data_IF_646403262463
#
_entry.id   IF_646403262463
#
_cell.length_a   1.000
_cell.length_b   1.000
_cell.length_c   1.000
_cell.angle_alpha   90.00
_cell.angle_beta   90.00
_cell.angle_gamma   90.00
#
_symmetry.space_group_name_H-M   'P 1'
#
loop_
_entity.id
_entity.type
_entity.pdbx_description
1 polymer ?
#
# COMPACT_ATOMS: atom_id res chain seq x y z
N UNK A 1 -34.00 15.94 62.64
CA UNK A 1 -34.96 16.12 61.70
C UNK A 1 -34.24 16.87 60.44
N UNK A 2 -33.91 16.15 59.41
CA UNK A 2 -33.85 15.14 58.60
C UNK A 2 -33.10 14.44 57.59
N UNK A 3 -32.35 13.57 57.77
CA UNK A 3 -31.43 13.15 57.28
C UNK A 3 -31.91 12.31 56.09
N UNK A 4 -32.22 12.44 54.55
CA UNK A 4 -32.24 11.01 53.66
C UNK A 4 -31.98 12.08 52.12
N UNK A 5 -31.14 11.85 51.27
CA UNK A 5 -30.92 11.48 50.04
C UNK A 5 -29.72 11.67 49.34
N UNK A 6 -29.11 10.52 50.04
CA UNK A 6 -27.89 10.01 49.24
C UNK A 6 -27.74 8.58 48.99
N UNK A 7 -28.74 8.33 48.34
CA UNK A 7 -28.34 6.77 47.90
C UNK A 7 -29.05 6.34 46.15
N UNK A 8 -29.15 7.20 45.21
CA UNK A 8 -29.64 7.13 43.96
C UNK A 8 -28.62 7.19 43.14
N UNK A 9 -27.21 7.44 43.11
CA UNK A 9 -26.19 7.62 42.41
C UNK A 9 -25.56 6.23 42.29
N UNK A 10 -25.60 4.77 43.55
CA UNK A 10 -25.28 3.93 43.25
C UNK A 10 -25.56 3.08 42.37
N UNK A 11 -26.50 3.11 41.64
CA UNK A 11 -27.49 2.21 40.64
C UNK A 11 -27.63 2.73 39.18
N UNK A 12 -27.02 3.25 39.35
CA UNK A 12 -26.42 4.03 37.71
C UNK A 12 -25.15 3.51 37.09
N UNK A 13 -23.94 2.98 37.58
CA UNK A 13 -22.77 2.70 37.35
C UNK A 13 -22.66 0.61 37.42
N UNK A 14 -23.98 0.30 37.95
CA UNK A 14 -23.54 -1.40 38.00
C UNK A 14 -24.33 -2.32 36.79
N UNK A 15 -24.83 -1.39 35.20
CA UNK A 15 -25.37 -2.07 34.31
C UNK A 15 -24.59 -2.39 33.20
N UNK A 16 -23.72 -1.39 32.43
CA UNK A 16 -23.18 -1.86 31.49
C UNK A 16 -21.72 -2.05 31.24
N UNK A 17 -21.38 -3.49 32.11
CA UNK A 17 -20.04 -4.18 31.86
C UNK A 17 -21.05 -5.26 31.24
N UNK A 18 -21.80 -5.35 30.13
CA UNK A 18 -21.78 -5.92 29.37
C UNK A 18 -20.83 -6.51 28.40
N UNK A 19 -19.73 -7.39 28.60
CA UNK A 19 -19.11 -8.23 28.06
C UNK A 19 -19.34 -8.38 26.21
N UNK A 20 -18.94 -7.35 25.66
CA UNK A 20 -18.73 -7.40 24.51
C UNK A 20 -17.81 -8.20 23.75
N UNK A 21 -17.72 -9.52 24.47
CA UNK A 21 -16.60 -10.28 23.54
C UNK A 21 -17.07 -10.66 22.06
N UNK A 22 -15.71 -9.60 21.60
CA UNK A 22 -15.53 -9.20 20.02
C UNK A 22 -14.94 -10.77 20.13
N UNK A 23 -16.05 -11.75 19.64
CA UNK A 23 -15.46 -12.91 18.78
C UNK A 23 -14.52 -12.14 16.89
N UNK A 24 -13.67 -12.26 17.34
CA UNK A 24 -12.73 -11.89 16.03
C UNK A 24 -12.84 -13.28 15.34
N UNK A 25 -14.14 -13.58 14.63
CA UNK A 25 -14.21 -14.06 13.43
C UNK A 25 -13.29 -14.32 12.06
N UNK A 26 -12.31 -14.98 12.39
CA UNK A 26 -11.52 -14.40 11.29
C UNK A 26 -12.17 -14.73 9.96
N UNK A 27 -12.54 -14.08 9.31
CA UNK A 27 -13.23 -14.09 7.86
C UNK A 27 -11.99 -15.18 7.54
N UNK A 28 -12.38 -15.87 7.50
CA UNK A 28 -12.19 -17.62 6.26
C UNK A 28 -12.87 -16.45 5.09
N UNK A 29 -11.32 -16.73 4.27
CA UNK A 29 -11.41 -15.93 3.10
C UNK A 29 -12.62 -16.87 1.95
N UNK A 30 -13.89 -16.26 1.24
CA UNK A 30 -14.72 -17.04 0.76
C UNK A 30 -14.19 -18.53 0.11
N UNK A 31 -14.11 -19.53 0.18
CA UNK A 31 -14.02 -20.55 -0.53
C UNK A 31 -14.49 -20.23 -1.86
N UNK A 32 -14.19 -19.90 -2.99
CA UNK A 32 -14.57 -19.54 -4.31
C UNK A 32 -15.13 -20.90 -4.63
N UNK A 33 -15.66 -21.03 -4.71
CA UNK A 33 -16.97 -22.53 -5.19
C UNK A 33 -17.39 -22.24 -6.10
N UNK A 34 -16.97 -22.44 -7.12
CA UNK A 34 -17.22 -22.90 -9.22
C UNK A 34 -17.98 -22.17 -10.00
N UNK A 35 -17.68 -21.12 -10.32
CA UNK A 35 -18.50 -20.43 -11.85
C UNK A 35 -17.69 -19.60 -12.25
N UNK A 36 -15.73 -19.68 -12.60
CA UNK A 36 -15.26 -19.26 -13.29
C UNK A 36 -15.03 -19.72 -14.20
N UNK A 37 -14.31 -19.57 -15.25
CA UNK A 37 -14.14 -19.99 -16.67
C UNK A 37 -12.95 -20.88 -16.46
N UNK A 38 -12.87 -22.01 -16.73
CA UNK A 38 -11.88 -22.97 -16.81
C UNK A 38 -10.67 -22.17 -16.93
N UNK A 39 -9.41 -22.60 -16.63
CA UNK A 39 -8.56 -21.89 -16.53
C UNK A 39 -7.33 -22.46 -17.96
N UNK A 40 -7.06 -21.30 -18.45
CA UNK A 40 -6.14 -21.63 -19.86
C UNK A 40 -5.16 -22.96 -19.41
N UNK A 41 -4.22 -22.88 -20.41
CA UNK A 41 -3.21 -24.06 -19.82
C UNK A 41 -1.96 -23.95 -19.12
N UNK A 42 -2.30 -24.04 -17.93
CA UNK A 42 -1.50 -23.43 -16.63
C UNK A 42 0.08 -23.56 -17.09
N UNK A 43 0.55 -24.41 -18.01
CA UNK A 43 1.75 -24.73 -18.92
C UNK A 43 2.39 -23.40 -19.62
N UNK A 44 1.02 -22.55 -20.13
CA UNK A 44 1.82 -21.39 -20.68
C UNK A 44 1.37 -20.21 -20.02
N UNK A 45 1.37 -20.01 -19.10
CA UNK A 45 0.75 -18.97 -18.04
C UNK A 45 2.38 -18.75 -17.44
N UNK A 46 2.44 -17.32 -17.85
CA UNK A 46 3.60 -16.97 -17.12
C UNK A 46 3.46 -15.34 -15.86
N UNK A 47 3.77 -15.29 -15.33
CA UNK A 47 3.38 -13.99 -13.82
C UNK A 47 5.16 -13.49 -13.68
N UNK A 48 4.85 -11.88 -13.69
CA UNK A 48 6.03 -11.63 -12.97
C UNK A 48 5.35 -10.12 -12.60
N UNK A 49 6.12 -10.05 -11.39
CA UNK A 49 6.01 -8.37 -10.44
C UNK A 49 6.87 -7.95 -11.23
N UNK A 50 6.12 -6.69 -11.06
CA UNK A 50 6.55 -4.99 -11.58
C UNK A 50 6.20 -4.42 -10.79
N UNK A 51 7.99 -4.12 -10.90
CA UNK A 51 7.95 -3.21 -9.30
C UNK A 51 8.40 -1.27 -10.06
N UNK A 52 8.10 -0.70 -9.18
CA UNK A 52 8.23 0.70 -9.88
C UNK A 52 8.77 1.69 -8.99
N UNK A 53 9.91 2.12 -9.14
CA UNK A 53 10.37 3.24 -8.19
C UNK A 53 9.46 4.20 -8.11
N UNK A 54 10.25 5.17 -6.61
CA UNK A 54 9.59 6.54 -6.28
C UNK A 54 9.63 7.37 -7.75
N UNK A 55 8.40 8.43 -7.34
CA UNK A 55 8.52 9.20 -8.23
C UNK A 55 8.54 10.57 -7.90
N UNK A 56 8.00 11.48 -8.66
CA UNK A 56 8.39 13.00 -7.84
C UNK A 56 6.65 13.52 -7.16
N UNK A 57 5.91 13.02 -7.98
CA UNK A 57 4.45 13.32 -7.34
C UNK A 57 3.97 12.48 -6.08
N UNK A 58 3.41 13.27 -5.05
CA UNK A 58 2.60 13.16 -3.92
C UNK A 58 2.98 11.54 -3.96
N UNK A 59 2.27 10.86 -4.33
CA UNK A 59 1.65 9.47 -4.30
C UNK A 59 2.34 8.23 -4.82
N UNK A 60 3.13 8.74 -5.66
CA UNK A 60 4.37 8.26 -6.16
C UNK A 60 5.79 7.90 -5.24
N UNK A 61 5.80 8.36 -4.09
CA UNK A 61 6.62 8.83 -3.22
C UNK A 61 7.20 7.43 -2.23
N UNK A 62 6.38 6.02 -2.62
CA UNK A 62 6.33 4.49 -1.82
C UNK A 62 6.64 4.05 -3.01
N UNK A 63 7.07 4.41 -4.37
CA UNK A 63 6.58 3.28 -5.53
C UNK A 63 5.63 2.83 -6.35
N UNK A 64 5.29 1.32 -6.68
CA UNK A 64 4.35 0.87 -6.78
C UNK A 64 4.49 -0.53 -7.71
N UNK A 65 3.39 -1.12 -7.43
CA UNK A 65 3.29 -2.57 -7.32
C UNK A 65 2.36 -3.32 -8.70
N UNK A 66 2.76 -4.21 -9.76
CA UNK A 66 1.55 -4.29 -10.71
C UNK A 66 1.89 -5.80 -10.69
N UNK A 67 0.94 -6.66 -11.27
CA UNK A 67 1.39 -8.06 -11.45
C UNK A 67 1.19 -8.26 -13.23
N UNK A 68 2.12 -8.76 -13.98
CA UNK A 68 2.01 -9.03 -15.23
C UNK A 68 1.57 -10.58 -15.65
N UNK A 69 0.44 -10.77 -16.25
CA UNK A 69 0.09 -12.03 -16.61
C UNK A 69 0.58 -12.03 -18.45
N UNK A 70 1.42 -12.96 -19.00
CA UNK A 70 1.55 -13.14 -20.16
C UNK A 70 0.98 -14.86 -20.19
N UNK A 71 -0.19 -15.05 -21.28
CA UNK A 71 -0.42 -16.30 -21.77
C UNK A 71 0.22 -16.32 -22.84
N UNK A 72 1.21 -17.64 -23.23
CA UNK A 72 1.95 -18.10 -24.52
C UNK A 72 1.38 -18.73 -25.79
N UNK A 73 -0.15 -19.45 -25.23
CA UNK A 73 -0.54 -20.15 -26.38
C UNK A 73 -1.90 -18.60 -26.71
N UNK A 74 -2.25 -18.28 -26.13
CA UNK A 74 -3.21 -17.14 -26.64
C UNK A 74 -2.30 -15.60 -27.55
N UNK A 75 -1.12 -15.35 -26.73
CA UNK A 75 -0.05 -13.76 -26.80
C UNK A 75 -0.84 -13.10 -26.53
N UNK A 76 -1.65 -13.35 -25.37
CA UNK A 76 -2.48 -12.47 -24.52
C UNK A 76 -1.50 -11.67 -23.43
N UNK A 77 -0.93 -10.39 -23.24
CA UNK A 77 -0.04 -10.29 -22.16
C UNK A 77 -0.49 -8.70 -21.80
N UNK A 78 -1.16 -9.21 -20.47
CA UNK A 78 -1.95 -8.17 -19.65
C UNK A 78 -1.22 -7.39 -17.99
N UNK A 79 -1.06 -6.32 -17.97
CA UNK A 79 -1.35 -5.78 -16.50
C UNK A 79 -2.12 -5.73 -15.59
N UNK A 80 -1.96 -6.05 -14.29
CA UNK A 80 -3.15 -6.22 -13.43
C UNK A 80 -2.94 -5.01 -12.92
N UNK A 81 -3.09 -4.21 -11.99
CA UNK A 81 -2.77 -2.55 -11.30
C UNK A 81 -3.97 -2.16 -10.16
N UNK A 82 -3.48 -2.16 -9.40
CA UNK A 82 -4.27 -1.79 -8.19
C UNK A 82 -3.92 -0.30 -7.42
N UNK A 83 -3.86 0.59 -8.26
CA UNK A 83 -3.34 1.99 -8.36
C UNK A 83 -4.28 3.03 -8.57
N UNK A 84 -5.29 2.68 -9.39
CA UNK A 84 -6.36 3.54 -10.30
C UNK A 84 -7.18 4.24 -9.12
N UNK A 85 -6.73 5.46 -8.96
CA UNK A 85 -8.01 6.31 -8.30
C UNK A 85 -8.99 7.79 -8.94
N UNK A 86 -9.77 8.43 -8.72
CA UNK A 86 -10.48 9.11 -9.30
C UNK A 86 -9.88 10.34 -8.82
N UNK A 87 -9.46 10.87 -9.23
CA UNK A 87 -8.80 12.56 -9.20
C UNK A 87 -9.78 14.03 -10.04
N UNK A 88 -11.24 13.81 -10.67
CA UNK A 88 -12.09 14.22 -11.24
C UNK A 88 -12.73 15.61 -10.15
N UNK A 89 -12.66 15.21 -9.10
CA UNK A 89 -12.95 15.88 -8.07
C UNK A 89 -11.87 17.41 -7.70
N UNK A 90 -10.83 17.11 -7.89
CA UNK A 90 -9.42 17.88 -8.09
C UNK A 90 -8.80 17.47 -6.57
N UNK A 91 -7.35 18.37 -6.60
CA UNK A 91 -7.20 17.94 -5.20
C UNK A 91 -6.84 18.48 -3.88
N UNK A 92 -8.04 18.74 -3.55
CA UNK A 92 -8.89 19.19 -2.79
C UNK A 92 -9.79 18.12 -2.48
N UNK A 93 -10.26 17.63 -3.32
CA UNK A 93 -11.40 16.53 -2.91
C UNK A 93 -10.36 15.33 -2.65
N UNK A 94 -9.51 15.20 -3.53
CA UNK A 94 -8.69 13.92 -3.24
C UNK A 94 -8.15 13.90 -1.45
N UNK A 95 -7.17 14.89 -1.83
CA UNK A 95 -7.15 15.61 0.01
C UNK A 95 -7.95 15.18 0.97
N UNK A 96 -9.14 15.40 0.57
CA UNK A 96 -10.61 15.25 1.93
C UNK A 96 -10.56 14.11 2.32
N UNK A 97 -10.79 13.15 0.91
CA UNK A 97 -10.94 11.42 0.73
C UNK A 97 -9.74 11.31 1.45
N UNK A 98 -8.87 11.65 1.44
CA UNK A 98 -7.23 10.71 1.76
C UNK A 98 -7.33 11.00 3.23
N UNK A 99 -7.67 12.15 3.87
CA UNK A 99 -7.63 12.14 5.24
C UNK A 99 -8.78 11.74 5.85
N UNK A 100 -9.64 11.57 5.47
CA UNK A 100 -10.98 10.99 6.01
C UNK A 100 -10.63 9.65 5.80
N UNK A 101 -9.90 9.11 5.05
CA UNK A 101 -9.55 7.47 4.83
C UNK A 101 -10.58 6.97 4.39
N UNK A 102 -11.25 7.52 3.11
CA UNK A 102 -12.64 7.27 2.25
C UNK A 102 -12.18 7.67 0.91
N UNK A 103 -10.87 6.89 0.49
CA UNK A 103 -10.90 6.45 -1.15
C UNK A 103 -10.91 5.37 -1.34
N UNK A 104 -11.34 5.07 -2.52
CA UNK A 104 -11.89 3.63 -3.26
C UNK A 104 -10.91 4.09 -4.62
N UNK A 105 -10.49 2.92 -4.33
CA UNK A 105 -8.95 2.84 -5.43
C UNK A 105 -9.83 1.32 -6.51
N UNK A 106 -9.46 1.33 -7.60
CA UNK A 106 -9.72 0.53 -8.45
C UNK A 106 -8.43 -0.51 -8.89
N UNK A 107 -9.04 -1.82 -9.25
CA UNK A 107 -7.98 -2.76 -10.42
C UNK A 107 -8.10 -2.14 -11.54
N UNK A 108 -6.92 -1.84 -12.35
CA UNK A 108 -7.06 -1.34 -14.10
C UNK A 108 -6.22 -2.62 -14.61
N UNK A 109 -7.09 -2.96 -15.75
CA UNK A 109 -6.32 -3.98 -16.27
C UNK A 109 -5.95 -3.39 -17.91
N UNK A 110 -4.38 -3.41 -18.29
CA UNK A 110 -4.06 -2.57 -19.55
C UNK A 110 -2.90 -3.77 -19.74
N UNK A 111 -2.54 -2.88 -21.23
CA UNK A 111 -1.09 -3.67 -21.89
C UNK A 111 0.37 -3.51 -21.52
N UNK A 112 0.93 -3.96 -21.28
CA UNK A 112 2.43 -3.48 -20.39
C UNK A 112 2.92 -2.23 -21.53
N UNK A 113 2.37 -2.02 -22.90
CA UNK A 113 2.74 -1.03 -23.49
C UNK A 113 2.62 0.49 -23.06
N UNK A 114 1.18 0.17 -22.58
CA UNK A 114 0.51 1.53 -21.86
C UNK A 114 1.28 1.64 -20.60
N UNK A 115 1.41 0.83 -19.72
CA UNK A 115 1.85 0.59 -18.22
C UNK A 115 3.22 1.77 -18.54
N UNK A 116 3.89 0.48 -19.20
CA UNK A 116 5.29 1.05 -19.06
C UNK A 116 5.67 2.81 -19.95
N UNK A 117 4.52 2.91 -20.96
CA UNK A 117 4.91 4.23 -21.41
C UNK A 117 4.36 5.02 -20.18
N UNK A 118 3.70 5.25 -19.41
CA UNK A 118 3.15 5.79 -18.41
C UNK A 118 4.52 5.82 -16.95
N UNK A 119 5.22 5.29 -17.05
CA UNK A 119 5.77 4.80 -16.15
C UNK A 119 7.44 5.41 -16.92
N UNK A 120 7.40 5.52 -18.01
CA UNK A 120 8.83 6.27 -18.50
C UNK A 120 8.32 7.72 -19.02
N UNK A 121 6.95 8.36 -18.80
CA UNK A 121 6.83 9.39 -18.67
C UNK A 121 6.95 10.43 -17.67
N UNK A 122 6.67 9.56 -16.41
CA UNK A 122 7.39 9.85 -15.00
C UNK A 122 8.51 9.89 -14.72
N UNK A 123 9.44 9.52 -15.80
CA UNK A 123 10.96 8.94 -15.50
C UNK A 123 10.84 8.16 -13.98
N UNK A 124 10.22 6.84 -14.02
CA UNK A 124 10.18 6.15 -13.45
C UNK A 124 11.08 4.57 -13.33
N UNK A 125 12.14 4.06 -12.74
CA UNK A 125 12.75 2.77 -12.84
C UNK A 125 11.61 1.95 -12.54
N UNK A 126 11.66 0.83 -13.37
CA UNK A 126 10.49 -0.63 -13.66
C UNK A 126 12.02 -1.67 -13.71
N UNK A 127 11.69 -2.01 -12.57
CA UNK A 127 12.33 -4.24 -12.57
C UNK A 127 10.62 -4.65 -12.82
N UNK A 128 10.92 -6.05 -13.74
CA UNK A 128 10.30 -7.10 -13.45
C UNK A 128 11.23 -8.46 -13.37
N UNK A 129 10.15 -9.55 -12.14
CA UNK A 129 11.31 -10.68 -12.08
C UNK A 129 9.80 -11.46 -12.54
N UNK A 130 10.53 -12.48 -13.05
CA UNK A 130 9.36 -13.49 -13.19
C UNK A 130 9.26 -14.40 -11.69
N UNK A 131 7.91 -14.46 -11.83
CA UNK A 131 7.21 -15.41 -10.90
C UNK A 131 7.20 -16.85 -10.61
N UNK A 132 8.21 -17.97 -10.21
CA UNK A 132 8.29 -18.72 -9.56
C UNK A 132 7.42 -19.92 -9.40
N UNK A 133 5.87 -20.25 -9.90
CA UNK A 133 4.34 -21.48 -9.71
C UNK A 133 4.58 -22.52 -10.19
N UNK A 134 4.11 -23.48 -9.42
CA UNK A 134 3.76 -24.61 -10.11
C UNK A 134 2.17 -24.19 -10.51
N UNK A 135 1.84 -25.32 -10.82
CA UNK A 135 0.54 -25.09 -11.78
C UNK A 135 -0.46 -25.14 -10.73
N UNK A 136 -0.95 -25.78 -9.86
CA UNK A 136 -1.82 -25.35 -8.60
C UNK A 136 -1.90 -23.82 -7.89
N UNK A 137 -0.79 -23.35 -7.53
CA UNK A 137 -0.24 -22.04 -7.12
C UNK A 137 -0.94 -21.20 -8.43
N UNK A 138 -0.53 -21.07 -9.74
CA UNK A 138 -0.93 -20.54 -11.10
C UNK A 138 -2.13 -20.20 -10.87
N UNK A 139 -2.95 -21.41 -10.60
CA UNK A 139 -4.07 -21.35 -11.14
C UNK A 139 -5.05 -20.95 -9.68
N UNK A 140 -4.96 -21.16 -8.36
CA UNK A 140 -5.24 -20.24 -7.56
C UNK A 140 -5.11 -18.49 -7.67
N UNK A 141 -3.98 -18.22 -8.18
CA UNK A 141 -3.45 -16.80 -8.07
C UNK A 141 -4.19 -16.40 -9.84
N UNK A 142 -4.64 -17.07 -10.74
CA UNK A 142 -5.29 -17.26 -11.69
C UNK A 142 -6.84 -17.04 -11.45
N UNK A 143 -7.47 -17.75 -10.85
CA UNK A 143 -8.91 -17.54 -9.89
C UNK A 143 -8.88 -15.95 -9.14
N UNK A 144 -8.19 -16.15 -8.36
CA UNK A 144 -7.95 -14.95 -7.67
C UNK A 144 -8.33 -13.37 -8.86
N UNK A 145 -7.41 -13.30 -9.71
CA UNK A 145 -7.49 -12.26 -10.67
C UNK A 145 -8.62 -11.81 -11.18
N UNK A 146 -8.84 -13.11 -12.40
CA UNK A 146 -10.61 -13.37 -12.33
C UNK A 146 -11.99 -12.93 -11.72
N UNK A 147 -12.04 -12.94 -10.34
CA UNK A 147 -12.84 -12.94 -8.94
C UNK A 147 -12.78 -11.15 -9.03
N UNK A 148 -11.03 -10.56 -9.23
CA UNK A 148 -11.38 -9.30 -8.60
C UNK A 148 -11.72 -8.15 -9.92
N UNK A 149 -11.76 -9.15 -11.18
CA UNK A 149 -12.05 -7.86 -12.42
C UNK A 149 -13.20 -8.19 -12.72
N UNK A 150 -14.02 -8.81 -11.96
CA UNK A 150 -15.52 -8.89 -11.90
C UNK A 150 -16.07 -6.93 -11.55
N UNK A 151 -16.96 -6.90 -12.02
CA UNK A 151 -17.72 -5.20 -11.76
C UNK A 151 -17.86 -5.25 -9.96
N UNK A 152 -18.71 -6.29 -9.29
CA UNK A 152 -18.91 -6.11 -7.89
C UNK A 152 -17.40 -6.38 -7.17
N UNK A 153 -16.47 -6.70 -7.64
CA UNK A 153 -14.74 -6.90 -6.88
C UNK A 153 -13.81 -6.02 -7.33
N UNK A 154 -13.73 -5.10 -8.18
CA UNK A 154 -13.04 -4.14 -8.98
C UNK A 154 -12.70 -2.89 -7.67
N UNK A 155 -13.74 -2.84 -7.22
CA UNK A 155 -13.30 -1.42 -6.61
C UNK A 155 -13.07 -1.80 -5.20
N UNK A 156 -11.97 -0.87 -4.42
CA UNK A 156 -11.83 -1.81 -2.83
C UNK A 156 -11.27 -0.24 -2.09
N UNK A 157 -11.39 -0.50 -0.81
CA UNK A 157 -11.27 0.96 0.06
C UNK A 157 -9.80 0.92 0.23
N UNK A 158 -9.30 1.95 -0.13
CA UNK A 158 -7.61 2.02 -0.38
C UNK A 158 -7.55 2.29 1.59
N UNK A 159 -6.51 1.31 1.99
CA UNK A 159 -5.79 2.29 3.17
C UNK A 159 -4.17 1.74 2.97
N UNK A 160 -3.83 2.91 3.17
CA UNK A 160 -2.10 3.65 2.78
C UNK A 160 -1.53 2.17 3.59
N UNK A 161 -1.41 1.76 4.63
CA UNK A 161 -0.03 0.49 5.37
C UNK A 161 -0.90 -0.79 4.65
N UNK A 162 -2.12 -1.17 4.56
CA UNK A 162 -2.93 -2.04 5.20
C UNK A 162 -3.72 -3.11 3.70
N UNK A 163 -4.07 -2.01 2.99
CA UNK A 163 -4.70 -2.05 1.51
C UNK A 163 -4.42 -1.16 0.62
N UNK A 164 -3.31 -1.67 0.33
CA UNK A 164 -2.58 -0.67 -1.11
C UNK A 164 -2.16 -1.67 -2.14
N UNK A 165 -1.82 -0.52 -3.33
CA UNK A 165 -1.36 -1.79 -4.67
C UNK A 165 -0.34 -2.81 -4.13
N UNK A 166 0.53 -2.66 -3.31
CA UNK A 166 2.01 -3.76 -3.01
C UNK A 166 0.55 -4.87 -2.13
N UNK A 167 -0.09 -4.70 -1.38
CA UNK A 167 -0.32 -5.30 -0.12
C UNK A 167 -1.34 -5.80 -0.84
N UNK A 168 -2.52 -5.86 -1.74
CA UNK A 168 -3.37 -6.48 -2.09
C UNK A 168 -2.43 -7.72 -3.32
N UNK A 169 -1.59 -7.36 -4.16
CA UNK A 169 -0.84 -8.59 -4.60
C UNK A 169 0.13 -9.34 -3.72
N UNK A 170 0.71 -9.06 -2.51
CA UNK A 170 1.23 -9.62 -1.38
C UNK A 170 -0.06 -10.74 -0.91
N UNK A 171 -0.92 -9.99 -0.86
CA UNK A 171 -1.99 -11.07 -0.11
C UNK A 171 -2.63 -11.90 -1.17
N UNK A 172 -2.71 -11.58 -2.22
CA UNK A 172 -3.04 -12.70 -3.18
C UNK A 172 -2.02 -13.56 -3.75
N UNK A 173 -0.89 -13.04 -3.72
CA UNK A 173 0.50 -14.20 -3.85
C UNK A 173 0.55 -14.91 -3.19
N UNK A 174 0.55 -14.32 -1.23
CA UNK A 174 0.44 -15.17 -0.17
C UNK A 174 -0.32 -16.37 -0.17
N UNK A 175 -1.90 -15.91 -0.23
CA UNK A 175 -3.02 -17.02 -0.61
C UNK A 175 -2.70 -17.89 -1.75
N UNK A 176 -2.33 -17.99 -2.58
CA UNK A 176 -1.54 -18.84 -3.85
C UNK A 176 -0.56 -19.74 -3.20
N UNK A 177 0.22 -19.15 -2.55
CA UNK A 177 1.16 -19.99 -2.04
C UNK A 177 0.83 -20.43 -0.84
N UNK A 178 -0.61 -20.78 0.02
CA UNK A 178 -1.04 -21.07 1.11
C UNK A 178 -0.37 -20.25 2.38
N UNK A 179 -0.33 -19.52 2.35
CA UNK A 179 0.43 -18.81 3.48
C UNK A 179 1.83 -18.32 3.91
N UNK A 180 2.86 -18.94 2.87
CA UNK A 180 4.51 -19.18 2.88
C UNK A 180 4.77 -17.94 3.29
N UNK A 181 4.50 -16.94 2.49
CA UNK A 181 5.28 -15.28 2.33
C UNK A 181 4.78 -15.21 4.11
N UNK A 182 3.42 -14.89 4.50
CA UNK A 182 3.19 -14.27 5.80
C UNK A 182 3.96 -15.88 6.96
N UNK A 183 4.40 -16.77 6.61
CA UNK A 183 4.77 -17.75 8.14
C UNK A 183 6.38 -17.33 7.72
N UNK A 184 6.66 -16.73 6.91
CA UNK A 184 8.30 -16.95 6.35
C UNK A 184 8.80 -15.54 7.18
N UNK A 185 8.10 -14.43 7.03
CA UNK A 185 8.52 -12.90 7.15
C UNK A 185 7.67 -12.30 8.40
N UNK A 186 7.76 -13.12 9.79
CA UNK A 186 7.32 -12.43 11.16
C UNK A 186 8.10 -11.92 11.89
N UNK A 187 9.40 -11.60 11.43
CA UNK A 187 10.62 -10.89 12.57
C UNK A 187 10.16 -9.65 12.40
N UNK A 188 10.35 -8.96 13.37
CA UNK A 188 10.70 -7.34 13.42
C UNK A 188 11.16 -6.62 12.37
N UNK A 189 10.93 -5.73 11.42
CA UNK A 189 11.56 -5.16 10.46
C UNK A 189 12.51 -3.90 11.18
N UNK A 190 13.01 -3.75 12.45
CA UNK A 190 13.28 -2.81 12.99
C UNK A 190 13.01 -1.29 12.93
N UNK A 191 11.59 -1.22 11.71
CA UNK A 191 11.46 -0.02 11.59
C UNK A 191 9.87 0.41 11.89
N UNK A 192 9.43 1.29 12.01
CA UNK A 192 7.95 1.91 12.67
C UNK A 192 7.51 2.73 10.81
N UNK A 193 6.00 2.26 10.55
CA UNK A 193 5.65 3.03 9.72
C UNK A 193 5.77 4.82 9.57
N UNK A 194 6.03 5.04 10.92
CA UNK A 194 6.53 6.43 10.82
C UNK A 194 7.66 6.60 9.86
N UNK A 195 8.63 5.61 10.49
CA UNK A 195 10.24 5.87 9.73
C UNK A 195 10.02 5.66 8.47
N UNK A 196 9.17 5.43 7.23
CA UNK A 196 9.31 4.78 5.83
C UNK A 196 8.08 6.07 5.83
N UNK A 197 7.31 6.39 6.23
CA UNK A 197 6.58 8.12 5.96
C UNK A 197 7.94 9.11 5.71
N UNK A 198 8.20 9.25 7.25
CA UNK A 198 9.59 10.41 7.21
C UNK A 198 10.94 10.22 6.12
N UNK A 199 10.89 8.86 6.11
CA UNK A 199 12.49 8.99 4.78
C UNK A 199 11.84 9.01 3.20
N UNK A 200 10.75 8.02 2.87
CA UNK A 200 9.96 8.62 1.75
C UNK A 200 9.49 10.18 1.51
N UNK A 201 8.99 10.81 2.39
CA UNK A 201 8.49 12.29 2.07
C UNK A 201 9.50 13.42 2.42
N UNK A 202 10.95 13.04 2.05
CA UNK A 202 12.27 13.99 2.54
C UNK A 202 12.08 15.01 1.66
N UNK A 203 11.69 14.73 0.27
CA UNK A 203 11.71 15.47 -1.18
C UNK A 203 10.69 16.15 -0.91
N UNK A 204 9.43 16.17 0.00
CA UNK A 204 8.39 17.12 -0.34
C UNK A 204 8.13 17.54 1.38
N UNK A 205 8.89 18.29 2.03
CA UNK A 205 8.57 18.67 3.27
C UNK A 205 7.53 19.21 3.99
N UNK A 206 6.96 20.03 2.95
CA UNK A 206 5.60 20.32 3.75
C UNK A 206 4.71 19.06 3.92
N UNK A 207 4.46 17.87 3.01
CA UNK A 207 3.67 16.79 3.75
C UNK A 207 4.08 15.88 4.47
N UNK A 208 5.53 15.60 4.50
CA UNK A 208 6.46 14.65 5.13
C UNK A 208 5.80 15.40 6.74
N UNK A 209 5.99 17.06 7.06
CA UNK A 209 5.34 17.47 8.70
C UNK A 209 3.71 17.55 8.51
N UNK A 210 3.25 17.49 7.33
CA UNK A 210 1.77 16.78 7.46
C UNK A 210 1.39 16.32 7.57
N UNK A 211 1.89 15.05 7.50
CA UNK A 211 1.63 13.37 7.88
C UNK A 211 2.18 13.25 9.49
N UNK A 212 2.92 14.03 9.66
CA UNK A 212 4.05 13.70 11.33
C UNK A 212 2.93 14.53 12.07
N UNK A 213 2.17 15.21 11.65
CA UNK A 213 1.29 15.55 12.68
C UNK A 213 -0.11 15.06 12.41
N UNK A 214 -0.45 14.54 11.62
CA UNK A 214 -1.94 13.98 11.12
C UNK A 214 -2.09 12.76 11.04
N UNK A 215 -0.80 11.68 11.25
CA UNK A 215 -1.01 10.56 10.96
C UNK A 215 -1.22 10.35 13.06
N UNK A 216 -2.08 9.59 13.82
CA UNK A 216 -1.55 9.33 15.33
C UNK A 216 -0.36 8.08 15.56
N UNK A 217 -0.51 7.83 16.96
CA UNK A 217 0.57 7.26 16.97
C UNK A 217 0.77 5.75 17.07
N UNK A 218 -0.47 4.97 16.54
CA UNK A 218 -0.75 3.44 16.17
C UNK A 218 0.37 3.34 15.11
N UNK A 219 0.97 4.42 13.99
CA UNK A 219 1.86 4.08 13.39
C UNK A 219 3.77 4.23 14.19
N UNK A 220 4.02 4.38 15.02
CA UNK A 220 5.13 4.84 15.86
C UNK A 220 5.44 2.98 16.69
N UNK A 221 4.80 2.14 16.46
CA UNK A 221 5.09 0.75 16.81
C UNK A 221 6.00 0.23 15.73
N UNK A 222 7.01 -0.60 15.79
CA UNK A 222 7.63 -1.34 15.67
C UNK A 222 7.04 -2.30 14.59
N UNK A 223 7.22 -2.70 12.94
CA UNK A 223 6.49 -3.41 12.55
C UNK A 223 7.01 -4.48 11.78
N UNK A 224 6.39 -5.58 11.68
CA UNK A 224 6.97 -7.02 10.72
C UNK A 224 7.28 -6.69 9.56
N UNK A 225 8.50 -7.51 9.38
CA UNK A 225 8.22 -7.95 7.82
C UNK A 225 7.61 -8.04 6.89
N UNK A 226 6.54 -8.39 7.18
CA UNK A 226 5.48 -8.68 6.38
C UNK A 226 4.52 -7.53 6.73
N UNK A 227 4.31 -6.84 7.31
CA UNK A 227 4.21 -5.46 7.59
C UNK A 227 4.62 -4.30 6.54
N UNK A 228 6.09 -4.58 6.85
CA UNK A 228 7.14 -3.59 5.80
C UNK A 228 6.93 -4.16 4.28
N UNK A 229 6.32 -5.09 3.97
CA UNK A 229 5.95 -5.53 2.50
C UNK A 229 4.96 -4.35 1.65
N UNK A 230 4.23 -3.68 2.61
CA UNK A 230 3.70 -2.56 2.24
C UNK A 230 4.17 -1.55 1.29
N UNK A 231 5.57 -1.72 1.56
CA UNK A 231 6.37 -1.08 0.24
C UNK A 231 6.68 -1.46 -0.46
N UNK A 232 6.68 -1.20 -2.13
CA UNK A 232 6.91 -2.00 -3.66
C UNK A 232 8.45 -2.88 -3.19
N UNK A 233 9.31 -2.05 -2.73
CA UNK A 233 10.95 -2.12 -3.46
C UNK A 233 10.84 -3.43 -1.69
N UNK A 234 10.47 -3.29 -0.77
CA UNK A 234 10.38 -3.77 0.57
C UNK A 234 10.31 -5.37 -0.12
N UNK A 235 9.02 -5.27 -0.91
CA UNK A 235 8.31 -6.80 -1.43
C UNK A 235 8.54 -7.33 -2.00
N UNK A 236 9.07 -6.88 -2.72
CA UNK A 236 10.51 -7.22 -4.12
C UNK A 236 11.77 -7.52 -3.13
N UNK A 237 12.11 -6.89 -2.50
CA UNK A 237 13.86 -7.23 -2.09
C UNK A 237 13.43 -8.87 -0.52
N UNK A 238 11.96 -8.95 -0.03
CA UNK A 238 11.46 -10.19 0.62
C UNK A 238 11.65 -11.26 -0.55
N UNK A 239 11.11 -11.11 -1.31
CA UNK A 239 10.67 -12.22 -2.07
C UNK A 239 11.70 -12.81 -3.27
N UNK A 240 12.96 -12.19 -3.16
CA UNK A 240 13.76 -12.13 -3.72
C UNK A 240 14.96 -13.32 -2.75
N UNK A 241 14.26 -13.09 -1.64
CA UNK A 241 15.00 -14.08 -0.48
C UNK A 241 14.13 -15.55 -0.17
N UNK A 242 13.25 -15.74 -1.08
CA UNK A 242 12.43 -16.83 -0.78
C UNK A 242 12.72 -17.77 -2.15
N UNK A 243 12.00 -19.17 -1.59
CA UNK A 243 12.41 -20.59 -2.58
C UNK A 243 10.96 -20.43 -2.61
N UNK A 244 10.60 -20.88 -4.58
CA UNK A 244 9.75 -21.48 -4.44
C UNK A 244 9.35 -22.98 -4.51
N UNK A 245 8.34 -23.45 -4.70
CA UNK A 245 8.09 -24.61 -4.85
C UNK A 245 8.42 -25.60 -6.33
N UNK A 246 8.67 -24.83 -6.96
CA UNK A 246 8.73 -25.15 -8.08
C UNK A 246 10.58 -26.03 -8.01
N UNK A 247 10.61 -27.32 -8.19
CA UNK A 247 11.92 -28.21 -8.49
C UNK A 247 12.04 -28.49 -9.73
N UNK A 248 13.63 -27.63 -10.51
CA UNK A 248 13.68 -27.88 -11.57
C UNK A 248 14.87 -28.46 -11.49
N UNK A 249 15.09 -30.37 -11.95
CA UNK A 249 16.22 -31.08 -11.84
C UNK A 249 16.44 -31.41 -10.27
N UNK A 250 15.79 -31.17 -9.27
CA UNK A 250 15.97 -31.61 -8.26
C UNK A 250 16.64 -30.28 -6.94
N UNK A 251 16.87 -29.66 -8.26
CA UNK A 251 17.88 -27.97 -7.41
C UNK A 251 16.42 -26.99 -7.37
N UNK A 252 16.28 -25.97 -6.16
CA UNK A 252 15.31 -25.69 -5.13
C UNK A 252 15.89 -24.02 -6.38
N UNK A 253 14.62 -23.89 -6.65
CA UNK A 253 14.45 -22.42 -6.89
C UNK A 253 14.13 -21.14 -6.65
N UNK A 254 14.94 -20.01 -6.94
CA UNK A 254 13.97 -18.54 -6.25
C UNK A 254 12.62 -18.86 -6.30
N UNK A 255 11.88 -17.68 -5.89
CA UNK A 255 10.19 -17.41 -5.84
C UNK A 255 10.09 -16.28 -7.29
N UNK A 256 11.59 -15.30 -6.90
CA UNK A 256 11.44 -14.41 -7.99
C UNK A 256 12.78 -14.65 -8.86
N UNK A 257 12.73 -14.88 -9.91
CA UNK A 257 13.73 -15.22 -11.07
C UNK A 257 14.11 -14.15 -12.67
N UNK A 258 14.57 -14.32 -13.24
CA UNK A 258 15.18 -13.67 -14.41
C UNK A 258 14.53 -12.54 -14.14
N UNK A 259 15.54 -11.32 -13.11
CA UNK A 259 15.45 -10.18 -13.22
C UNK A 259 15.68 -9.09 -14.42
N UNK A 260 14.75 -9.01 -14.71
CA UNK A 260 15.30 -7.55 -15.71
C UNK A 260 14.45 -6.28 -15.23
N UNK A 261 15.58 -5.13 -16.14
CA UNK A 261 15.23 -3.85 -15.44
C UNK A 261 14.61 -3.32 -16.92
N UNK A 262 13.25 -3.13 -16.84
CA UNK A 262 12.46 -2.64 -18.20
C UNK A 262 12.86 -0.78 -18.68
N UNK A 263 12.90 -0.06 -17.28
CA UNK A 263 12.86 1.30 -17.93
C UNK A 263 14.10 1.79 -16.77
N UNK A 264 15.10 2.43 -17.27
CA UNK A 264 16.24 2.71 -16.12
C UNK A 264 16.30 4.29 -15.80
N UNK A 265 15.94 5.01 -14.83
CA UNK A 265 16.22 6.48 -14.73
C UNK A 265 16.75 6.51 -13.06
N UNK A 266 17.66 7.76 -12.68
CA UNK A 266 17.99 8.26 -11.50
C UNK A 266 16.65 8.43 -11.27
N UNK A 267 16.90 8.15 -9.56
CA UNK A 267 15.56 8.35 -8.57
C UNK A 267 15.82 10.18 -8.09
N UNK A 268 14.08 10.85 -7.87
CA UNK A 268 14.35 11.92 -7.64
C UNK A 268 15.57 12.47 -6.58
N UNK A 269 16.42 13.48 -6.67
CA UNK A 269 17.02 13.70 -5.86
C UNK A 269 16.88 15.16 -5.05
N UNK A 270 15.48 15.58 -5.12
CA UNK A 270 14.97 16.62 -3.96
C UNK A 270 15.16 16.41 -2.94
N UNK A 271 15.65 16.99 -1.58
CA UNK A 271 16.05 16.78 -0.32
C UNK A 271 15.47 18.00 0.39
N UNK A 272 14.26 18.29 1.10
CA UNK A 272 13.64 19.64 1.35
C UNK A 272 13.78 19.31 2.97
N UNK A 273 14.30 20.08 3.79
CA UNK A 273 14.19 19.82 5.68
C UNK A 273 12.83 20.09 5.86
N UNK A 274 12.06 18.79 6.25
CA UNK A 274 10.34 19.41 6.70
C UNK A 274 10.32 20.43 7.90
N UNK A 275 11.49 20.66 8.90
CA UNK A 275 11.83 21.14 10.25
C UNK A 275 12.26 22.89 9.30
N UNK A 276 12.70 23.26 8.32
CA UNK A 276 12.99 24.79 7.40
C UNK A 276 11.45 25.27 7.37
N UNK A 277 10.83 24.65 6.75
CA UNK A 277 9.74 24.42 6.07
C UNK A 277 8.81 25.05 7.74
N UNK A 278 8.71 24.09 8.56
CA UNK A 278 8.24 24.44 9.98
C UNK A 278 8.54 25.79 10.47
N UNK A 279 9.65 26.02 10.51
CA UNK A 279 10.56 26.84 11.26
C UNK A 279 9.61 28.02 10.39
N UNK A 280 9.44 28.16 8.89
CA UNK A 280 9.22 29.47 8.15
C UNK A 280 7.76 29.61 8.28
N UNK A 281 6.96 28.48 8.22
CA UNK A 281 5.45 28.89 9.12
C UNK A 281 5.07 29.14 9.92
N UNK A 282 5.66 28.67 11.32
CA UNK A 282 5.86 28.99 12.57
C UNK A 282 6.62 30.87 12.93
N UNK A 283 7.53 30.97 12.03
CA UNK A 283 8.06 32.45 12.45
C UNK A 283 7.53 33.62 11.20
N UNK A 284 7.20 33.27 10.45
CA UNK A 284 6.34 34.13 9.17
C UNK A 284 5.00 35.06 9.87
N UNK A 285 4.21 34.41 10.33
CA UNK A 285 2.69 35.20 11.17
C UNK A 285 3.67 36.11 12.47
N UNK A 286 4.14 35.86 13.23
CA UNK A 286 5.26 36.50 14.20
C UNK A 286 5.97 37.33 13.67
N UNK A 287 6.43 36.98 12.39
CA UNK A 287 7.00 38.35 11.66
C UNK A 287 5.93 39.73 11.04
N UNK A 288 5.19 38.68 10.72
CA UNK A 288 4.33 39.38 9.68
C UNK A 288 3.45 40.21 11.30
N UNK A 289 3.16 40.17 12.14
CA UNK A 289 2.66 40.45 13.20
C UNK A 289 3.42 42.21 13.97
N UNK A 290 5.04 41.36 13.88
CA UNK A 290 5.50 42.34 14.12
C UNK A 290 6.13 43.29 13.32
N UNK A 291 5.89 43.40 12.08
CA UNK A 291 5.81 44.33 10.84
C UNK A 291 4.66 44.92 10.95
N UNK A 292 3.80 44.56 11.34
CA UNK A 292 2.35 45.50 11.08
C UNK A 292 2.15 46.18 12.96
N UNK A 293 2.70 46.00 13.49
CA UNK A 293 2.80 46.50 14.62
C UNK A 293 3.55 47.66 14.92
N UNK A 294 4.53 47.31 14.20
CA UNK A 294 5.98 49.09 13.67
C UNK A 294 5.19 49.87 12.96
N UNK A 295 4.46 49.26 11.79
CA UNK A 295 3.96 50.18 10.80
C UNK A 295 2.56 51.06 11.44
N UNK A 296 2.00 50.53 12.67
CA UNK A 296 0.92 51.35 13.81
C UNK A 296 1.08 52.47 14.03
N UNK A 297 0.54 53.94 13.87
CA UNK A 297 1.10 54.97 13.93
C UNK A 297 0.77 54.85 15.57
N UNK A 298 2.00 55.69 16.07
CA UNK A 298 1.71 55.85 17.69
C UNK A 298 1.09 57.23 17.84
N UNK A 299 -0.53 56.64 18.04
CA UNK A 299 -1.57 57.85 18.37
C UNK A 299 -1.02 58.04 19.82
N UNK A 300 -0.52 59.47 20.23
CA UNK A 300 -0.46 60.33 21.17
C UNK A 300 -1.72 60.25 21.54
#
# INVERSE_FOLDING_TARGET
METSDIRWWHYFFSGCLLAVSLSVSGQIAPVIEDDYPTPPDLSSLHFYLITVDVGEDVWNNFGHTALRLYDENSNTDTIYNWGVFDISGGVLDFSWKFFTGVMNYRLSVSSPSQEFASYAAQGRTVWQDKINLTNPQKERLYQRLMWNTEPSNVEYPYQYFFNNCTTKLRDYLDEALSGKINLQFTENAESTFRDHVQSHYQSVGFVALSLDILMNSNIDRVISEWEQMFLPLKFREYLLQMDSDVAENGERQMLLSDPQIILDFSPPTIETNPYQIASVLLFSPVLFLLLMVKRMPQSY
#
